data_IF_074139312683
#
_entry.id   IF_074139312683
#
_cell.length_a   1.000
_cell.length_b   1.000
_cell.length_c   1.000
_cell.angle_alpha   90.00
_cell.angle_beta   90.00
_cell.angle_gamma   90.00
#
_symmetry.space_group_name_H-M   'P 1'
#
loop_
_entity.id
_entity.type
_entity.pdbx_description
1 polymer ?
#
# COMPACT_ATOMS: atom_id res chain seq x y z
N UNK A 1 11.21 -12.95 -23.09
CA UNK A 1 11.24 -11.52 -23.00
C UNK A 1 11.76 -11.58 -21.60
N UNK A 2 12.80 -10.73 -21.78
CA UNK A 2 13.12 -10.37 -20.26
C UNK A 2 13.74 -9.02 -20.16
N UNK A 3 12.92 -8.10 -19.48
CA UNK A 3 14.27 -6.83 -19.25
C UNK A 3 15.18 -6.84 -18.69
N UNK A 4 16.32 -6.51 -19.09
CA UNK A 4 17.62 -6.68 -18.86
C UNK A 4 17.62 -6.15 -17.36
N UNK A 5 18.37 -6.87 -16.56
CA UNK A 5 18.67 -6.12 -15.20
C UNK A 5 19.59 -5.27 -15.18
N UNK A 6 19.32 -4.13 -15.21
CA UNK A 6 20.18 -3.53 -14.15
C UNK A 6 20.84 -3.57 -13.04
N UNK A 7 21.88 -3.66 -12.71
CA UNK A 7 22.44 -4.21 -11.41
C UNK A 7 21.52 -3.50 -9.99
N UNK A 8 20.85 -3.92 -9.51
CA UNK A 8 19.87 -3.36 -8.77
C UNK A 8 19.90 -3.63 -7.70
N UNK A 9 20.04 -4.84 -7.15
CA UNK A 9 20.29 -5.48 -5.89
C UNK A 9 20.82 -4.81 -5.01
N UNK A 10 22.04 -4.50 -5.57
CA UNK A 10 23.20 -4.42 -4.99
C UNK A 10 23.17 -3.23 -5.02
N UNK A 11 22.64 -2.16 -5.73
CA UNK A 11 22.35 -0.72 -5.38
C UNK A 11 21.18 -0.29 -4.30
N UNK A 12 20.48 -1.32 -4.17
CA UNK A 12 18.63 -1.39 -3.35
C UNK A 12 19.33 -1.88 -1.88
N UNK A 13 20.35 -2.64 -1.63
CA UNK A 13 20.92 -3.13 -1.10
C UNK A 13 21.87 -2.00 0.18
N UNK A 14 22.56 -1.39 -0.74
CA UNK A 14 23.54 -0.55 -0.30
C UNK A 14 22.40 0.93 0.38
N UNK A 15 21.25 1.12 -0.30
CA UNK A 15 20.74 1.93 -0.02
C UNK A 15 19.80 1.54 1.32
N UNK A 16 19.65 0.37 1.36
CA UNK A 16 19.11 -0.21 2.70
C UNK A 16 19.86 -0.14 3.92
N UNK A 17 21.19 -0.31 3.44
CA UNK A 17 22.27 -0.22 4.60
C UNK A 17 22.99 0.96 4.72
N UNK A 18 23.04 1.89 4.12
CA UNK A 18 23.41 3.15 4.43
C UNK A 18 22.35 4.12 5.20
N UNK A 19 21.78 3.66 5.78
CA UNK A 19 20.44 4.31 6.69
C UNK A 19 21.24 4.48 8.40
N UNK A 20 22.13 5.68 8.19
CA UNK A 20 22.64 6.02 9.59
C UNK A 20 22.10 7.18 9.95
N UNK A 21 21.38 7.49 10.75
CA UNK A 21 21.12 8.53 11.44
C UNK A 21 20.95 9.57 11.01
N UNK A 22 19.69 9.79 10.37
CA UNK A 22 18.82 10.96 10.72
C UNK A 22 17.74 10.86 10.35
N UNK A 23 16.06 10.61 11.26
CA UNK A 23 14.56 11.20 10.29
C UNK A 23 15.08 12.26 9.73
N UNK A 24 15.48 12.04 8.51
CA UNK A 24 15.18 12.99 7.09
C UNK A 24 14.30 11.69 6.70
N UNK A 25 13.41 11.65 6.78
CA UNK A 25 12.39 10.65 5.92
C UNK A 25 12.93 10.24 4.60
N UNK A 26 13.73 11.43 4.02
CA UNK A 26 13.51 11.42 2.65
C UNK A 26 15.71 12.17 2.24
N UNK A 27 16.00 11.66 1.70
CA UNK A 27 17.56 12.61 1.04
C UNK A 27 18.02 13.89 0.52
N UNK A 28 18.48 14.66 -0.18
CA UNK A 28 18.30 15.45 -0.61
C UNK A 28 18.37 15.23 -2.08
N UNK A 29 17.81 15.52 -3.28
CA UNK A 29 17.76 15.13 -4.39
C UNK A 29 16.11 14.49 -4.90
N UNK A 30 15.34 15.04 -4.25
CA UNK A 30 14.16 14.21 -3.95
C UNK A 30 13.42 14.78 -4.77
N UNK A 31 13.52 15.27 -6.05
CA UNK A 31 12.32 15.91 -6.73
C UNK A 31 10.86 15.05 -7.22
N UNK A 32 11.75 13.44 -7.66
CA UNK A 32 10.93 12.32 -7.52
C UNK A 32 9.86 12.00 -6.09
N UNK A 33 10.39 12.38 -5.08
CA UNK A 33 9.50 11.72 -4.22
C UNK A 33 8.79 12.94 -3.42
N UNK A 34 9.29 13.97 -3.46
CA UNK A 34 8.16 14.79 -3.43
C UNK A 34 6.62 14.76 -3.84
N UNK A 35 6.48 13.84 -4.87
CA UNK A 35 5.78 14.14 -6.13
C UNK A 35 4.68 12.30 -5.37
N UNK A 36 5.67 11.91 -4.15
CA UNK A 36 4.67 9.91 -3.67
C UNK A 36 4.20 10.43 -2.12
N UNK A 37 4.40 11.68 -1.36
CA UNK A 37 3.54 11.96 -0.20
C UNK A 37 2.36 11.32 -0.27
N UNK A 38 1.05 11.40 -1.04
CA UNK A 38 0.05 10.40 -1.09
C UNK A 38 0.08 9.14 -0.54
N UNK A 39 1.63 8.10 -1.52
CA UNK A 39 1.49 7.14 -1.72
C UNK A 39 2.45 6.32 -0.15
N UNK A 40 3.02 7.25 0.25
CA UNK A 40 3.72 7.50 1.45
C UNK A 40 2.97 6.98 3.04
N UNK A 41 1.72 8.22 2.21
CA UNK A 41 1.54 8.32 3.84
C UNK A 41 0.09 7.40 3.41
N UNK A 42 -0.58 7.07 2.74
CA UNK A 42 -1.49 5.72 2.48
C UNK A 42 -0.67 4.40 2.87
N UNK A 43 0.29 4.01 2.59
CA UNK A 43 1.39 2.88 2.81
C UNK A 43 1.48 3.22 4.23
N UNK A 44 1.69 4.10 5.00
CA UNK A 44 1.85 4.39 6.53
C UNK A 44 1.09 4.08 7.08
N UNK A 45 -0.23 4.53 6.46
CA UNK A 45 -1.66 4.41 7.40
C UNK A 45 -2.00 2.89 7.26
N UNK A 46 -1.83 1.99 5.83
CA UNK A 46 -1.86 0.52 6.28
C UNK A 46 -1.18 0.38 7.04
N UNK A 47 0.02 0.52 7.00
CA UNK A 47 1.20 -0.57 8.08
C UNK A 47 0.61 0.03 9.82
N UNK A 48 -0.04 1.41 9.96
CA UNK A 48 -0.69 1.58 11.10
C UNK A 48 -1.58 0.98 11.75
N UNK A 49 -2.95 1.23 10.61
CA UNK A 49 -4.10 0.64 10.76
C UNK A 49 -4.07 -0.78 10.62
N UNK A 50 -3.57 -1.77 9.88
CA UNK A 50 -3.28 -3.56 10.14
C UNK A 50 -2.33 -3.84 11.95
N UNK A 51 -1.30 -3.03 11.39
CA UNK A 51 -0.77 -3.36 13.55
C UNK A 51 -2.02 -3.19 14.20
N UNK A 52 -2.19 -1.86 14.50
CA UNK A 52 -3.55 -2.04 15.17
C UNK A 52 -4.86 -3.08 15.35
N UNK A 53 -5.18 -3.29 14.26
CA UNK A 53 -6.03 -4.29 13.89
C UNK A 53 -5.48 -5.60 14.50
N UNK A 54 -3.98 -6.12 14.54
CA UNK A 54 -3.30 -6.82 15.18
C UNK A 54 -3.92 -7.23 16.68
N UNK A 55 -3.87 -5.66 17.07
CA UNK A 55 -3.59 -5.67 18.80
C UNK A 55 -4.93 -6.39 19.15
N UNK A 56 -5.12 -7.53 20.00
CA UNK A 56 -6.18 -8.53 20.70
C UNK A 56 -6.73 -7.33 21.40
N UNK A 57 -6.62 -6.06 22.15
CA UNK A 57 -7.02 -5.18 23.32
C UNK A 57 -8.23 -4.34 22.07
N UNK A 58 -7.75 -4.38 20.95
CA UNK A 58 -9.13 -3.58 19.83
C UNK A 58 -9.78 -4.74 18.81
N UNK A 59 -9.70 -6.05 19.33
CA UNK A 59 -10.89 -6.94 18.45
C UNK A 59 -12.60 -6.45 19.01
N UNK A 60 -12.61 -4.95 19.25
CA UNK A 60 -13.74 -4.65 19.39
C UNK A 60 -15.06 -4.05 18.34
N UNK A 61 -14.15 -4.76 17.41
CA UNK A 61 -14.77 -3.88 15.65
C UNK A 61 -16.43 -4.34 15.88
N UNK A 62 -17.72 -4.05 16.08
CA UNK A 62 -18.87 -4.22 16.53
C UNK A 62 -19.20 -5.54 15.46
N UNK A 63 -18.93 -6.75 16.06
CA UNK A 63 -19.13 -8.10 15.42
C UNK A 63 -20.57 -7.91 14.17
N UNK A 64 -21.50 -7.17 14.22
CA UNK A 64 -22.67 -7.35 13.79
C UNK A 64 -22.25 -6.30 12.30
N UNK A 65 -21.30 -5.41 12.18
CA UNK A 65 -20.59 -4.96 10.83
C UNK A 65 -19.99 -5.25 9.98
N UNK A 66 -18.83 -6.16 10.76
CA UNK A 66 -18.06 -6.93 10.18
C UNK A 66 -18.18 -8.66 9.38
N UNK A 67 -19.52 -9.07 9.63
CA UNK A 67 -20.41 -10.17 9.54
C UNK A 67 -20.25 -10.67 8.62
N UNK A 68 -20.52 -9.90 7.56
CA UNK A 68 -20.30 -10.29 6.09
C UNK A 68 -18.70 -10.35 5.73
N UNK A 69 -17.69 -9.87 6.15
CA UNK A 69 -15.97 -9.73 6.30
C UNK A 69 -15.53 -10.99 6.51
N UNK A 70 -16.37 -11.33 7.69
CA UNK A 70 -15.58 -12.29 8.36
C UNK A 70 -15.76 -14.11 7.74
N UNK A 71 -16.95 -13.55 6.67
CA UNK A 71 -17.26 -15.04 5.49
C UNK A 71 -16.21 -14.69 4.59
N UNK A 72 -15.58 -13.79 4.10
CA UNK A 72 -14.43 -13.65 3.35
C UNK A 72 -12.95 -14.00 4.09
N UNK A 73 -12.89 -13.56 5.04
CA UNK A 73 -11.64 -13.84 6.25
C UNK A 73 -11.60 -14.25 7.02
N UNK A 74 -10.98 -15.17 7.62
CA UNK A 74 -10.97 -16.38 8.85
C UNK A 74 -10.81 -15.61 9.62
N UNK A 75 -10.39 -14.55 10.16
CA UNK A 75 -10.34 -13.66 11.25
C UNK A 75 -9.87 -12.24 11.73
N UNK A 76 -10.16 -11.16 12.44
CA UNK A 76 -9.63 -9.83 12.62
C UNK A 76 -8.22 -9.84 12.06
N UNK A 77 -7.74 -10.70 12.95
CA UNK A 77 -5.92 -10.58 13.23
C UNK A 77 -5.39 -11.19 11.72
N UNK A 78 -6.22 -11.49 10.96
CA UNK A 78 -5.48 -12.23 9.89
C UNK A 78 -5.49 -11.30 8.91
N UNK A 79 -6.54 -10.65 8.99
CA UNK A 79 -6.43 -8.96 7.94
C UNK A 79 -5.83 -8.07 8.45
N UNK A 80 -5.76 -7.85 9.55
CA UNK A 80 -5.11 -6.77 9.84
C UNK A 80 -3.72 -7.02 9.51
N UNK A 81 -2.99 -8.29 9.91
CA UNK A 81 -1.50 -8.78 9.26
C UNK A 81 -1.41 -8.19 7.94
N UNK A 82 -2.49 -9.08 7.16
CA UNK A 82 -2.22 -8.92 5.42
C UNK A 82 -2.39 -7.56 5.35
N UNK A 83 -2.59 -6.41 5.80
CA UNK A 83 -3.08 -4.77 5.85
C UNK A 83 -1.28 -4.12 6.06
N UNK A 84 -1.01 -4.78 7.45
CA UNK A 84 0.18 -4.41 7.63
C UNK A 84 0.96 -4.93 6.96
N UNK A 85 1.60 -5.95 6.82
CA UNK A 85 2.18 -6.61 5.78
C UNK A 85 2.61 -5.53 4.21
N UNK A 86 1.43 -5.64 3.78
CA UNK A 86 0.96 -4.82 2.65
C UNK A 86 1.28 -3.11 2.58
N UNK A 87 1.46 -2.78 3.80
CA UNK A 87 2.11 -1.16 3.88
C UNK A 87 3.52 -1.10 4.35
N UNK A 88 4.05 -2.48 5.00
CA UNK A 88 5.14 -2.68 5.25
C UNK A 88 5.93 -2.44 3.98
N UNK A 89 5.34 -3.55 2.60
CA UNK A 89 5.94 -3.85 1.42
C UNK A 89 6.00 -2.69 0.76
N UNK A 90 4.92 -1.51 0.58
CA UNK A 90 4.36 -0.32 -0.06
C UNK A 90 5.89 0.04 0.03
N UNK A 91 5.84 0.33 1.64
CA UNK A 91 7.22 1.63 2.11
C UNK A 91 8.32 1.21 1.78
N UNK A 92 9.07 -0.49 1.97
CA UNK A 92 9.99 -1.00 1.21
C UNK A 92 10.20 -0.25 -0.30
N UNK A 93 9.58 -0.91 -0.79
CA UNK A 93 9.06 -0.63 -2.26
C UNK A 93 9.39 1.04 -2.73
N UNK A 94 8.75 1.95 -2.23
CA UNK A 94 8.88 3.44 -2.36
C UNK A 94 10.56 3.75 -1.70
N UNK A 95 10.65 3.19 -0.48
CA UNK A 95 12.51 3.80 -0.44
C UNK A 95 13.30 2.98 -1.06
N UNK A 96 13.30 1.92 -1.70
CA UNK A 96 14.09 1.73 -2.62
C UNK A 96 13.70 2.18 -4.45
N UNK A 97 12.62 3.27 -4.50
CA UNK A 97 12.28 3.55 -5.56
C UNK A 97 13.39 4.37 -6.21
N UNK A 98 13.29 3.86 -7.82
CA UNK A 98 14.37 4.31 -8.78
C UNK A 98 15.49 3.94 -8.27
N UNK A 99 15.84 3.01 -7.46
CA UNK A 99 17.34 2.09 -6.93
C UNK A 99 16.91 0.65 -8.48
N UNK A 100 16.07 0.48 -8.65
CA UNK A 100 15.67 -1.18 -9.42
C UNK A 100 14.72 -0.62 -10.41
N UNK A 101 14.52 -1.34 -11.25
CA UNK A 101 13.62 -1.34 -12.32
C UNK A 101 12.28 -1.88 -12.15
N UNK A 102 12.39 -2.70 -11.32
CA UNK A 102 10.63 -3.28 -10.57
C UNK A 102 10.18 -2.87 -9.36
N UNK A 103 10.65 -1.78 -8.61
CA UNK A 103 10.06 -1.20 -7.61
C UNK A 103 8.47 -0.52 -8.38
N UNK A 104 8.38 -0.05 -9.68
CA UNK A 104 7.11 0.40 -9.91
C UNK A 104 5.97 -0.42 -9.67
N UNK A 105 6.67 -1.95 -10.23
CA UNK A 105 5.44 -3.55 -10.07
C UNK A 105 4.90 -3.52 -9.02
N UNK A 106 5.68 -3.60 -8.45
CA UNK A 106 5.56 -4.13 -6.70
C UNK A 106 4.51 -2.65 -6.36
N UNK A 107 4.82 -1.31 -6.42
CA UNK A 107 4.00 -0.06 -5.84
C UNK A 107 2.69 -0.78 -6.81
N UNK A 108 2.32 -0.77 -8.02
CA UNK A 108 1.56 -1.06 -8.41
C UNK A 108 0.91 -2.49 -7.92
N UNK A 109 1.38 -3.50 -7.75
CA UNK A 109 0.33 -4.66 -7.58
C UNK A 109 -0.30 -3.92 -5.66
N UNK A 110 0.59 -4.06 -5.19
CA UNK A 110 0.22 -4.05 -3.89
C UNK A 110 -0.75 -2.75 -4.05
N UNK A 111 -0.78 -1.10 -4.37
CA UNK A 111 -1.74 -0.11 -4.75
C UNK A 111 -3.16 -1.15 -5.61
N UNK A 112 -3.04 -1.89 -6.00
CA UNK A 112 -3.91 -2.45 -6.68
C UNK A 112 -4.90 -3.42 -5.59
N UNK A 113 -4.27 -4.49 -5.13
CA UNK A 113 -4.76 -5.11 -4.05
C UNK A 113 -5.29 -3.96 -3.10
N UNK A 114 -4.78 -2.89 -2.56
CA UNK A 114 -4.93 -2.15 -1.62
C UNK A 114 -6.70 -1.51 -2.18
N UNK A 115 -6.11 -0.99 -3.38
CA UNK A 115 -7.73 -1.05 -3.85
C UNK A 115 -9.11 -1.37 -3.87
N UNK A 116 -8.86 -3.16 -4.77
CA UNK A 116 -9.74 -4.05 -4.53
C UNK A 116 -9.88 -3.85 -3.00
N UNK A 117 -9.54 -4.42 -1.99
CA UNK A 117 -9.57 -4.84 -0.47
C UNK A 117 -10.38 -3.96 -0.23
N UNK A 118 -9.91 -2.31 -0.14
CA UNK A 118 -11.23 -1.49 0.25
C UNK A 118 -12.60 -1.32 -0.27
N UNK A 119 -12.44 -1.52 -1.52
CA UNK A 119 -13.62 -1.58 -2.55
C UNK A 119 -14.64 -2.95 -2.13
N UNK A 120 -13.90 -3.83 -2.14
CA UNK A 120 -14.96 -5.40 -1.21
C UNK A 120 -15.46 -4.63 -0.09
N UNK A 121 -14.48 -4.06 1.03
CA UNK A 121 -14.90 -3.72 2.54
C UNK A 121 -16.00 -2.35 2.47
N UNK A 122 -16.57 -1.38 1.25
CA UNK A 122 -17.53 -0.54 0.89
C UNK A 122 -18.70 -1.54 0.17
N UNK A 123 -18.22 -2.68 -0.76
CA UNK A 123 -19.16 -3.09 -1.20
C UNK A 123 -20.20 -3.98 0.22
N UNK A 124 -19.24 -4.62 0.77
CA UNK A 124 -19.95 -5.29 2.07
C UNK A 124 -20.22 -4.57 3.19
N UNK A 125 -20.08 -3.31 3.71
CA UNK A 125 -20.55 -2.10 4.74
C UNK A 125 -21.70 -1.79 3.90
N UNK A 126 -22.11 -1.10 2.63
CA UNK A 126 -22.95 -0.64 2.18
C UNK A 126 -24.29 -1.88 1.71
N UNK A 127 -23.95 -3.30 2.03
CA UNK A 127 -24.86 -3.97 2.42
C UNK A 127 -25.46 -4.75 3.37
N UNK A 128 -24.24 -4.31 4.19
CA UNK A 128 -24.69 -4.35 5.72
C UNK A 128 -25.59 -3.69 6.77
N UNK A 129 -25.80 -2.18 6.80
CA UNK A 129 -26.57 -1.48 6.90
C UNK A 129 -26.47 0.18 6.13
N UNK A 130 -27.22 0.45 5.27
CA UNK A 130 -27.06 1.57 4.43
C UNK A 130 -26.98 2.84 5.30
N UNK A 131 -27.12 3.15 6.31
CA UNK A 131 -27.55 4.24 7.06
C UNK A 131 -26.83 4.50 8.56
N UNK A 132 -25.98 3.42 8.97
CA UNK A 132 -25.68 3.60 10.56
C UNK A 132 -23.81 3.76 10.23
N UNK A 133 -23.30 2.93 9.10
CA UNK A 133 -21.71 2.88 8.93
C UNK A 133 -21.39 4.06 8.09
N UNK A 134 -21.83 5.38 8.11
CA UNK A 134 -21.45 6.27 6.86
C UNK A 134 -20.30 6.52 7.23
N UNK A 135 -19.56 7.16 8.40
CA UNK A 135 -18.20 7.27 8.28
C UNK A 135 -17.04 6.09 7.75
N UNK A 136 -17.28 4.56 8.29
CA UNK A 136 -16.47 3.36 7.65
C UNK A 136 -16.50 3.30 6.21
N UNK A 137 -17.81 3.33 5.98
CA UNK A 137 -18.50 2.74 4.47
C UNK A 137 -17.42 4.24 3.49
N UNK A 138 -17.46 5.38 4.10
CA UNK A 138 -17.21 6.45 3.22
C UNK A 138 -15.55 6.87 3.25
N UNK A 139 -14.77 6.03 4.37
CA UNK A 139 -13.17 5.88 4.11
C UNK A 139 -12.92 4.51 3.61
N UNK A 140 -14.00 3.68 3.55
CA UNK A 140 -13.65 2.63 2.66
C UNK A 140 -13.99 3.35 1.64
N UNK A 141 -14.51 3.43 0.68
CA UNK A 141 -14.71 4.12 -0.38
C UNK A 141 -13.83 5.27 -1.01
N UNK A 142 -13.36 6.05 -0.17
CA UNK A 142 -11.93 7.08 -0.04
C UNK A 142 -10.98 6.21 -0.32
N UNK A 143 -10.58 5.76 0.67
CA UNK A 143 -9.10 4.94 0.99
C UNK A 143 -9.01 3.67 -1.08
N UNK A 144 -10.15 2.77 -0.92
CA UNK A 144 -9.96 2.27 -2.20
C UNK A 144 -10.08 3.40 -3.24
N UNK A 145 -10.55 4.82 -3.63
CA UNK A 145 -10.02 5.44 -4.55
C UNK A 145 -8.97 6.11 -4.83
N UNK A 146 -8.58 6.02 -3.37
CA UNK A 146 -7.18 7.39 -3.10
C UNK A 146 -5.90 5.65 -4.05
N UNK A 147 -6.23 4.54 -3.44
CA UNK A 147 -4.96 3.63 -3.87
C UNK A 147 -4.86 3.12 -4.98
N UNK A 148 -6.42 3.53 -5.86
CA UNK A 148 -6.36 3.45 -7.60
C UNK A 148 -5.63 4.95 -8.30
N UNK A 149 -6.00 5.43 -7.45
CA UNK A 149 -5.30 6.59 -8.42
C UNK A 149 -3.53 6.30 -7.87
N UNK A 150 -2.71 5.72 -6.94
CA UNK A 150 -1.78 5.33 -6.59
C UNK A 150 -1.21 4.20 -7.77
N UNK A 151 -2.70 3.37 -7.96
CA UNK A 151 -1.92 2.16 -8.66
C UNK A 151 -2.28 2.95 -10.61
N UNK A 152 -2.60 3.50 -10.87
CA UNK A 152 -2.85 4.32 -12.04
C UNK A 152 -1.28 5.33 -11.75
N UNK A 153 -0.77 5.55 -11.12
CA UNK A 153 0.55 6.47 -11.28
C UNK A 153 1.50 5.20 -11.45
N UNK A 154 1.54 3.87 -10.51
CA UNK A 154 2.43 3.25 -10.68
C UNK A 154 2.60 2.44 -11.85
N UNK A 155 1.43 2.45 -12.55
CA UNK A 155 1.59 1.65 -13.83
C UNK A 155 2.22 2.52 -14.57
N UNK A 156 1.45 3.42 -14.62
CA UNK A 156 2.56 4.83 -15.42
C UNK A 156 3.98 4.73 -15.39
N UNK A 157 4.55 4.72 -14.01
CA UNK A 157 5.62 4.54 -13.84
C UNK A 157 6.65 3.60 -14.77
N UNK A 158 6.00 2.35 -14.84
CA UNK A 158 6.63 1.12 -14.82
C UNK A 158 6.52 1.08 -16.10
N UNK A 159 5.16 1.43 -17.12
CA UNK A 159 5.29 2.01 -18.78
C UNK A 159 6.82 2.77 -18.85
N UNK A 160 6.57 4.45 -18.39
CA UNK A 160 8.42 5.11 -18.37
C UNK A 160 9.43 3.94 -18.53
N UNK A 161 9.77 3.26 -16.93
CA UNK A 161 10.91 2.16 -17.01
C UNK A 161 10.95 1.08 -18.01
N UNK A 162 10.02 0.82 -18.61
CA UNK A 162 10.55 -0.14 -19.38
C UNK A 162 10.35 0.44 -20.80
N UNK A 163 10.24 1.57 -21.21
CA UNK A 163 10.06 2.56 -22.48
C UNK A 163 11.92 2.92 -22.28
N UNK A 164 12.31 3.28 -21.20
CA UNK A 164 13.55 3.61 -20.95
C UNK A 164 14.59 2.98 -20.42
N UNK A 165 13.88 1.20 -20.74
CA UNK A 165 14.90 -0.03 -21.00
C UNK A 165 15.65 -0.27 -22.10
N UNK A 166 14.61 0.18 -23.06
CA UNK A 166 14.78 0.11 -24.34
C UNK A 166 15.54 0.80 -25.96
N UNK A 167 15.37 2.27 -25.01
CA UNK A 167 16.21 3.11 -25.29
C UNK A 167 18.02 2.78 -25.44
#
# INVERSE_FOLDING_TARGET
>A
MGCRPVPGLRRAWLVLMRGGGHIALFPPGSERYATRSLEAYLAGLDLLFGTIVVMPTWNTLEPAIYDPLLRLMPSEGFWGLLIAMRGAIHLVALRINGAAWWTPYIRAVVSGWASLMFAVFAVTLFFAEPFRPGLVFSLAVLNAVAHYQCLRRSARDAGMACHAARS
#
